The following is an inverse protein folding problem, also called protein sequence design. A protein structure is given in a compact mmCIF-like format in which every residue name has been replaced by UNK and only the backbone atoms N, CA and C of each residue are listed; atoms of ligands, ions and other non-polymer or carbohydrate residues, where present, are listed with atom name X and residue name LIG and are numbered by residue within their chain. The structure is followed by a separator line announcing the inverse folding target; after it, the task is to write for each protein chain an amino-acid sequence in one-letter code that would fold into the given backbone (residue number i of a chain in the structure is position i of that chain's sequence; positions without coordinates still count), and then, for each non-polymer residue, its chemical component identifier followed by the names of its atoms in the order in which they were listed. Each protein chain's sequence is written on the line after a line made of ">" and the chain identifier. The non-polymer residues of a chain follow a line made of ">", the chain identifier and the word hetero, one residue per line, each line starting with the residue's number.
data_IF_990992702172
#
_entry.id   IF_990992702172
#
_cell.length_a   1.000
_cell.length_b   1.000
_cell.length_c   1.000
_cell.angle_alpha   90.00
_cell.angle_beta   90.00
_cell.angle_gamma   90.00
#
_symmetry.space_group_name_H-M   'P 1'
#
loop_
_entity.id
_entity.type
_entity.pdbx_description
1 polymer ?
#
# COMPACT_ATOMS: atom_id res chain seq x y z
N UNK A 1 0.46 -13.04 -22.03
CA UNK A 1 1.48 -12.70 -20.12
C UNK A 1 1.67 -11.08 -20.26
N UNK A 2 1.04 -10.30 -19.81
CA UNK A 2 1.38 -9.03 -19.23
C UNK A 2 2.64 -9.29 -18.22
N UNK A 3 3.62 -8.77 -18.66
CA UNK A 3 4.84 -8.58 -17.83
C UNK A 3 4.56 -7.37 -16.74
N UNK A 4 5.31 -7.60 -15.61
CA UNK A 4 5.10 -6.37 -14.32
C UNK A 4 5.53 -5.55 -14.94
N UNK A 5 5.23 -4.35 -15.29
CA UNK A 5 6.08 -2.87 -15.00
C UNK A 5 5.91 -2.39 -13.48
N UNK A 6 7.07 -1.62 -13.44
CA UNK A 6 7.55 -0.82 -12.59
C UNK A 6 7.77 0.66 -12.21
N UNK A 7 7.12 1.36 -11.32
CA UNK A 7 6.90 2.71 -11.05
C UNK A 7 7.71 2.54 -9.61
N UNK A 8 8.53 3.54 -9.54
CA UNK A 8 9.12 3.65 -8.18
C UNK A 8 9.66 5.39 -7.78
N UNK A 9 8.71 5.04 -6.93
CA UNK A 9 8.83 6.71 -6.40
C UNK A 9 10.17 6.43 -5.05
N UNK A 10 11.06 7.20 -5.02
CA UNK A 10 12.00 7.17 -3.70
C UNK A 10 12.47 8.74 -3.34
N UNK A 11 13.33 9.06 -2.21
CA UNK A 11 13.56 9.80 -2.27
C UNK A 11 14.75 10.99 -3.34
N UNK A 12 14.15 12.23 -3.23
CA UNK A 12 14.68 12.90 -4.40
C UNK A 12 16.33 12.80 -4.58
N UNK A 13 17.16 12.29 -3.46
CA UNK A 13 19.09 12.14 -3.40
C UNK A 13 19.00 10.61 -3.88
N UNK A 14 18.12 9.79 -3.48
CA UNK A 14 17.97 8.36 -3.73
C UNK A 14 17.69 7.81 -5.65
N UNK A 15 17.57 9.08 -5.98
CA UNK A 15 16.79 8.43 -7.30
C UNK A 15 17.73 8.21 -8.18
N UNK A 16 19.16 8.34 -8.62
CA UNK A 16 20.01 8.08 -9.27
C UNK A 16 20.60 6.51 -8.63
N UNK A 17 20.51 6.55 -7.40
CA UNK A 17 21.04 4.85 -6.68
C UNK A 17 20.25 3.69 -6.97
N UNK A 18 18.73 4.46 -7.23
CA UNK A 18 17.74 3.09 -7.10
C UNK A 18 17.69 2.95 -8.77
N UNK A 19 17.44 4.08 -9.59
CA UNK A 19 17.63 3.75 -11.33
C UNK A 19 18.91 2.67 -11.46
N UNK A 20 19.76 3.22 -11.03
CA UNK A 20 21.23 2.35 -10.60
C UNK A 20 21.08 0.65 -10.82
N UNK A 21 20.54 0.54 -9.61
CA UNK A 21 20.26 -1.01 -8.79
C UNK A 21 18.91 -1.25 -9.80
N UNK A 22 18.15 -1.07 -10.66
CA UNK A 22 17.16 -1.43 -11.63
C UNK A 22 17.77 -1.50 -12.64
N UNK A 23 18.82 -1.03 -13.28
CA UNK A 23 19.62 -1.22 -14.65
C UNK A 23 20.47 -2.60 -14.47
N UNK A 24 21.45 -2.82 -13.21
CA UNK A 24 22.06 -4.20 -12.80
C UNK A 24 21.25 -4.95 -12.40
N UNK A 25 20.14 -4.91 -12.35
CA UNK A 25 19.02 -6.21 -12.02
C UNK A 25 18.85 -6.20 -13.81
N UNK A 26 18.67 -5.95 -14.58
CA UNK A 26 18.16 -5.69 -15.78
C UNK A 26 16.60 -5.41 -15.77
N UNK A 27 16.27 -4.87 -15.23
CA UNK A 27 14.65 -4.52 -14.92
C UNK A 27 14.28 -3.18 -15.37
N UNK A 28 13.19 -3.42 -16.27
CA UNK A 28 12.39 -1.98 -16.73
C UNK A 28 11.62 -1.32 -15.56
N UNK A 29 12.44 0.12 -15.47
CA UNK A 29 11.43 0.42 -13.89
C UNK A 29 11.50 2.24 -14.05
N UNK A 30 10.15 2.87 -14.09
CA UNK A 30 10.09 4.07 -13.92
C UNK A 30 10.38 4.21 -12.21
N UNK A 31 11.65 5.15 -12.48
CA UNK A 31 12.01 5.84 -11.22
C UNK A 31 12.33 7.25 -11.28
N UNK A 32 10.73 7.51 -10.14
CA UNK A 32 10.91 8.84 -9.83
C UNK A 32 11.48 9.43 -8.18
N UNK A 33 12.66 10.44 -8.54
CA UNK A 33 12.51 11.43 -7.22
C UNK A 33 11.15 11.64 -6.51
N UNK A 34 11.67 12.39 -5.42
CA UNK A 34 9.71 13.12 -4.52
C UNK A 34 9.36 14.05 -5.73
N UNK A 35 8.30 13.78 -5.30
CA UNK A 35 7.13 14.07 -6.65
C UNK A 35 5.57 14.44 -5.81
N UNK A 36 5.44 15.35 -6.38
CA UNK A 36 4.14 15.93 -5.96
C UNK A 36 2.56 14.73 -6.68
N UNK A 37 3.21 14.61 -7.79
CA UNK A 37 2.02 13.80 -8.76
C UNK A 37 1.83 12.65 -8.15
N UNK A 38 1.93 12.08 -6.97
CA UNK A 38 1.92 10.52 -6.51
C UNK A 38 0.28 10.05 -6.75
N UNK A 39 -0.57 10.90 -7.04
CA UNK A 39 -1.92 10.63 -7.69
C UNK A 39 -1.79 9.53 -9.14
N UNK A 40 -1.07 10.68 -9.72
CA UNK A 40 -0.75 10.22 -11.15
C UNK A 40 -0.03 8.93 -11.19
N UNK A 41 0.77 8.38 -10.09
CA UNK A 41 1.67 7.39 -10.31
C UNK A 41 0.42 6.48 -9.70
N UNK A 42 -0.29 6.70 -8.85
CA UNK A 42 -1.06 5.57 -8.24
C UNK A 42 -1.94 5.29 -8.86
N UNK A 43 -2.64 6.11 -9.78
CA UNK A 43 -3.61 5.88 -10.61
C UNK A 43 -3.28 5.04 -11.81
N UNK A 44 -2.20 4.92 -12.11
CA UNK A 44 -1.28 3.93 -13.17
C UNK A 44 -1.25 2.79 -12.56
N UNK A 45 -1.09 2.60 -11.35
CA UNK A 45 -0.75 0.96 -10.67
C UNK A 45 -1.89 0.19 -10.36
N UNK A 46 -1.59 -1.08 -10.81
CA UNK A 46 -2.86 -2.06 -9.99
C UNK A 46 -2.46 -2.36 -8.58
N UNK A 47 -1.52 -2.48 -8.10
CA UNK A 47 -0.85 -3.25 -7.09
C UNK A 47 0.37 -1.99 -6.48
N UNK A 48 0.72 -2.09 -5.16
CA UNK A 48 1.36 -0.81 -4.37
C UNK A 48 2.47 -1.35 -3.37
N UNK A 49 3.59 -1.23 -3.80
CA UNK A 49 3.73 -1.41 -2.29
C UNK A 49 4.24 0.10 -1.38
N UNK A 50 4.13 0.03 -0.43
CA UNK A 50 4.76 1.57 0.52
C UNK A 50 4.31 1.33 2.07
N UNK A 51 5.22 2.16 2.66
CA UNK A 51 5.07 2.58 4.20
C UNK A 51 3.50 2.80 4.53
N UNK A 52 2.77 2.81 5.77
CA UNK A 52 1.70 2.91 5.84
C UNK A 52 1.19 4.21 6.44
N UNK A 53 2.38 5.06 6.21
CA UNK A 53 1.69 6.63 6.34
C UNK A 53 0.24 7.13 6.27
N UNK A 54 -0.40 7.81 7.51
CA UNK A 54 -1.83 7.94 6.57
C UNK A 54 -1.94 8.85 5.91
N UNK A 55 -1.06 9.61 5.15
CA UNK A 55 -1.57 10.21 3.67
C UNK A 55 -1.49 9.38 2.76
N UNK A 56 -0.57 8.88 2.15
CA UNK A 56 -0.10 7.58 1.43
C UNK A 56 -1.11 6.21 1.84
N UNK A 57 -1.86 6.55 2.59
CA UNK A 57 -2.22 4.91 2.63
C UNK A 57 -3.64 5.30 2.82
N UNK A 58 -4.33 6.36 2.60
CA UNK A 58 -5.47 7.23 2.10
C UNK A 58 -5.82 7.14 0.67
N UNK A 59 -4.81 7.76 0.41
CA UNK A 59 -4.56 7.78 -1.69
C UNK A 59 -4.46 6.47 -2.04
N UNK A 60 -3.78 5.59 -1.49
CA UNK A 60 -4.34 3.69 -2.26
C UNK A 60 -5.11 3.46 -2.34
N UNK A 61 -5.95 3.68 -0.81
CA UNK A 61 -7.36 3.61 -0.61
C UNK A 61 -8.39 4.47 -1.45
N UNK A 62 -8.28 5.09 -1.36
CA UNK A 62 -9.20 6.20 -2.51
C UNK A 62 -8.85 5.87 -3.78
N UNK A 63 -7.84 5.42 -4.18
CA UNK A 63 -7.72 4.88 -5.72
C UNK A 63 -7.98 3.41 -5.80
N UNK A 64 -8.36 3.12 -4.91
CA UNK A 64 -8.44 1.34 -4.85
C UNK A 64 -7.65 0.27 -5.27
N UNK A 65 -6.45 1.12 -5.07
CA UNK A 65 -5.38 0.06 -5.01
C UNK A 65 -4.95 -0.83 -4.34
N UNK A 66 -4.93 -2.33 -4.36
CA UNK A 66 -4.92 -3.21 -3.30
C UNK A 66 -2.87 -2.80 -2.73
N UNK A 67 -2.69 -3.13 -1.64
CA UNK A 67 -1.52 -2.70 -1.01
C UNK A 67 -0.83 -3.67 -0.40
N UNK A 68 0.68 -3.54 -0.66
CA UNK A 68 1.22 -4.67 0.27
C UNK A 68 2.07 -3.61 1.05
N UNK A 69 1.71 -3.01 2.48
CA UNK A 69 2.15 -1.74 3.83
C UNK A 69 3.46 -2.75 4.11
N UNK A 70 4.26 -2.09 4.31
CA UNK A 70 5.74 -2.44 5.13
C UNK A 70 5.87 -1.24 6.02
N UNK A 71 5.18 -1.25 7.58
CA UNK A 71 4.96 0.04 8.05
C UNK A 71 6.47 0.18 9.04
N UNK A 72 6.49 1.64 8.83
CA UNK A 72 7.97 2.00 9.73
C UNK A 72 7.99 1.98 11.04
N UNK A 73 9.41 1.15 11.50
CA UNK A 73 9.50 0.11 12.69
C UNK A 73 9.63 1.21 13.71
N UNK A 74 9.68 2.44 13.74
CA UNK A 74 10.27 3.87 14.32
C UNK A 74 9.22 5.08 14.40
N UNK A 75 7.86 4.28 13.80
CA UNK A 75 7.14 5.57 14.02
C UNK A 75 6.76 5.04 15.35
N UNK A 76 6.02 6.82 15.70
CA UNK A 76 5.85 7.24 16.95
C UNK A 76 4.44 6.25 17.50
N UNK A 77 4.15 5.62 18.63
CA UNK A 77 3.48 4.42 18.90
C UNK A 77 2.78 3.82 17.82
N UNK A 78 3.19 3.06 17.32
CA UNK A 78 3.02 2.47 16.01
C UNK A 78 1.94 2.41 15.17
N UNK A 79 1.84 3.75 14.96
CA UNK A 79 0.76 4.48 14.09
C UNK A 79 1.05 3.96 12.92
N UNK A 80 1.65 3.33 12.13
CA UNK A 80 1.83 3.42 11.04
C UNK A 80 1.58 1.60 10.65
N UNK A 81 1.61 1.30 11.83
CA UNK A 81 1.31 -0.39 11.94
C UNK A 81 -0.32 -0.38 12.41
N UNK A 82 -0.90 0.32 13.30
CA UNK A 82 -2.50 0.78 13.44
C UNK A 82 -3.18 1.01 12.41
N UNK A 83 -2.59 2.37 11.58
CA UNK A 83 -3.12 2.42 9.97
C UNK A 83 -3.63 1.46 8.80
N UNK A 84 -2.67 0.03 9.07
CA UNK A 84 -2.71 -0.56 8.26
C UNK A 84 -3.50 -1.93 8.60
N UNK A 85 -3.10 -2.16 9.62
CA UNK A 85 -4.51 -3.23 10.07
C UNK A 85 -5.68 -3.10 10.35
N UNK A 86 -5.91 -1.32 10.31
CA UNK A 86 -7.54 -0.83 10.20
C UNK A 86 -8.04 -1.52 8.61
N UNK A 87 -7.17 -1.02 7.62
CA UNK A 87 -7.36 -1.43 6.46
C UNK A 87 -7.57 -3.38 6.35
N UNK A 88 -6.71 -3.83 6.71
CA UNK A 88 -6.83 -5.33 6.95
C UNK A 88 -7.56 -6.17 7.47
N UNK A 89 -8.36 -5.40 8.30
CA UNK A 89 -9.72 -5.90 9.03
C UNK A 89 -11.06 -6.16 8.08
N UNK A 90 -11.17 -5.66 7.07
CA UNK A 90 -11.61 -5.19 5.69
C UNK A 90 -11.09 -6.77 4.69
N UNK A 91 -9.89 -6.86 4.82
CA UNK A 91 -9.05 -7.75 4.24
C UNK A 91 -8.61 -6.93 2.78
N UNK A 92 -8.50 -5.75 2.58
CA UNK A 92 -8.21 -5.24 2.07
C UNK A 92 -6.68 -4.67 1.23
N UNK A 93 -6.36 -5.33 2.07
CA UNK A 93 -4.65 -5.46 1.59
C UNK A 93 -3.58 -6.47 2.05
N UNK A 94 -2.63 -6.06 2.68
CA UNK A 94 -1.27 -7.04 3.57
C UNK A 94 -0.75 -6.24 4.38
N UNK A 95 -0.21 -6.62 5.36
CA UNK A 95 1.01 -5.98 6.33
C UNK A 95 1.85 -6.85 6.97
N UNK A 96 3.01 -6.52 6.62
CA UNK A 96 4.27 -7.40 7.28
C UNK A 96 5.51 -6.18 7.94
N UNK A 97 5.66 -6.71 8.83
CA UNK A 97 7.20 -5.97 9.18
C UNK A 97 8.19 -6.44 8.57
N UNK A 98 9.22 -5.45 8.52
CA UNK A 98 10.27 -5.85 7.94
C UNK A 98 11.43 -7.05 9.12
N UNK A 99 11.84 -8.09 8.35
CA UNK A 99 11.82 -9.44 8.50
C UNK A 99 12.69 -10.18 7.49
N UNK A 100 13.29 -11.57 7.22
CA UNK A 100 14.08 -12.09 6.41
C UNK A 100 12.64 -12.85 5.75
N UNK A 101 11.64 -12.76 6.11
CA UNK A 101 10.75 -13.50 5.05
C UNK A 101 10.03 -12.77 4.32
N UNK A 102 9.99 -11.34 4.08
CA UNK A 102 9.18 -10.48 3.48
C UNK A 102 9.48 -10.17 2.26
N UNK A 103 10.93 -10.93 1.59
CA UNK A 103 10.79 -11.08 0.07
C UNK A 103 9.35 -12.57 -0.36
N UNK A 104 9.31 -13.43 0.43
CA UNK A 104 8.83 -14.40 0.11
C UNK A 104 6.95 -14.17 0.09
N UNK A 105 6.78 -13.50 1.40
CA UNK A 105 5.71 -12.58 1.25
C UNK A 105 4.98 -11.71 0.92
N UNK A 106 6.08 -11.07 0.29
CA UNK A 106 5.88 -10.02 -1.34
C UNK A 106 5.33 -10.92 -2.06
N UNK A 107 6.31 -11.98 -2.75
CA UNK A 107 6.15 -12.79 -3.75
C UNK A 107 4.85 -12.87 -3.46
N UNK A 108 4.24 -13.71 -2.37
CA UNK A 108 2.66 -14.36 -2.40
C UNK A 108 1.71 -13.31 -2.94
N UNK A 109 2.04 -12.09 -2.01
CA UNK A 109 1.34 -10.82 -2.54
C UNK A 109 1.35 -11.00 -3.96
N UNK A 110 2.06 -10.12 -4.57
CA UNK A 110 2.34 -9.73 -6.36
C UNK A 110 1.30 -10.73 -7.18
N UNK A 111 1.36 -12.18 -6.55
CA UNK A 111 1.37 -13.53 -7.60
C UNK A 111 -0.31 -13.58 -7.34
N UNK A 112 -0.61 -13.08 -5.87
CA UNK A 112 -2.11 -13.30 -5.71
C UNK A 112 -3.02 -12.81 -6.77
N UNK A 113 -4.41 -13.12 -6.83
CA UNK A 113 -5.31 -12.15 -7.52
C UNK A 113 -6.06 -11.00 -6.22
N UNK A 114 -5.50 -9.63 -7.15
CA UNK A 114 -5.76 -8.27 -6.09
C UNK A 114 -7.52 -7.86 -6.16
N UNK A 115 -7.95 -8.41 -7.50
CA UNK A 115 -9.55 -8.12 -7.73
C UNK A 115 -10.35 -8.04 -6.34
N UNK A 116 -10.58 -9.49 -5.42
CA UNK A 116 -11.25 -9.20 -4.19
C UNK A 116 -11.07 -8.20 -3.29
N UNK A 117 -9.41 -8.10 -3.21
CA UNK A 117 -9.31 -6.52 -2.77
C UNK A 117 -9.74 -5.38 -2.99
N UNK A 118 -8.91 -5.28 -4.28
CA UNK A 118 -9.59 -3.58 -4.73
C UNK A 118 -11.40 -3.58 -5.19
N UNK A 119 -11.44 -4.28 -5.00
CA UNK A 119 -13.10 -4.42 -4.93
C UNK A 119 -13.78 -3.87 -3.54
N UNK A 120 -13.31 -4.79 -2.40
CA UNK A 120 -13.42 -4.13 -0.97
C UNK A 120 -12.62 -2.80 -0.62
N UNK A 121 -11.95 -2.55 -1.34
CA UNK A 121 -11.47 -1.30 -0.83
C UNK A 121 -12.61 -0.04 -1.66
N UNK A 122 -13.25 -0.68 -2.56
CA UNK A 122 -14.04 0.12 -3.40
C UNK A 122 -15.64 0.55 -2.39
N UNK A 123 -15.62 -0.95 -1.76
CA UNK A 123 -16.82 -0.55 -0.80
C UNK A 123 -16.07 0.15 0.47
N UNK A 124 -15.38 0.00 0.87
CA UNK A 124 -14.88 0.75 2.04
C UNK A 124 -15.08 2.32 1.72
N UNK A 125 -14.72 2.61 0.71
CA UNK A 125 -14.50 4.14 0.36
C UNK A 125 -15.99 4.50 -0.28
N UNK A 126 -17.02 3.68 -0.82
CA UNK A 126 -17.75 4.39 -0.93
C UNK A 126 -19.03 5.33 -0.41
N UNK A 127 -19.83 6.22 -0.62
CA UNK A 127 -20.33 7.09 -0.04
C UNK A 127 -21.30 6.06 1.33
N UNK A 128 -20.61 6.81 2.63
CA UNK A 128 -21.23 6.44 3.53
C UNK A 128 -20.51 5.65 4.41
N UNK A 129 -19.49 5.42 3.36
CA UNK A 129 -18.26 4.26 3.57
C UNK A 129 -17.64 4.71 5.62
N UNK A 130 -17.41 6.48 5.96
CA UNK A 130 -16.65 6.41 6.69
C UNK A 130 -17.78 6.05 7.86
N UNK A 131 -19.40 6.50 7.63
CA UNK A 131 -20.39 6.15 8.76
C UNK A 131 -20.27 4.87 9.25
N UNK A 132 -20.66 3.83 8.14
CA UNK A 132 -19.85 2.38 8.32
C UNK A 132 -19.05 2.06 9.17
N UNK A 133 -18.10 3.48 9.13
CA UNK A 133 -16.57 2.79 10.11
C UNK A 133 -16.83 3.19 11.53
N UNK A 134 -17.90 4.15 11.34
CA UNK A 134 -17.62 4.80 12.63
C UNK A 134 -18.91 3.48 13.29
N UNK A 135 -19.88 3.66 13.01
CA UNK A 135 -20.86 2.54 13.13
C UNK A 135 -20.35 1.06 13.91
N UNK A 136 -19.21 0.37 13.01
CA UNK A 136 -18.16 -0.47 13.13
C UNK A 136 -17.62 -0.63 14.42
N UNK A 137 -17.00 0.96 14.95
CA UNK A 137 -16.18 1.23 15.82
C UNK A 137 -17.02 1.30 16.63
N UNK A 138 -18.00 2.15 17.03
CA UNK A 138 -18.66 2.27 18.32
C UNK A 138 -20.02 0.77 18.38
N UNK A 139 -20.16 0.20 17.73
CA UNK A 139 -20.39 -1.31 18.28
C UNK A 139 -19.53 -1.94 18.61
N UNK A 140 -17.82 -2.15 17.95
CA UNK A 140 -17.34 -2.80 18.84
C UNK A 140 -17.08 -2.43 20.15
N UNK A 141 -17.54 -1.16 20.92
CA UNK A 141 -17.29 -0.75 22.25
C UNK A 141 -17.92 -1.21 23.38
N UNK A 142 -19.75 -1.50 22.00
CA UNK A 142 -20.58 -2.07 23.03
C UNK A 142 -20.51 -3.86 23.19
N UNK A 143 -19.81 -4.39 23.35
CA UNK A 143 -19.70 -5.86 23.14
C UNK A 143 -18.53 -6.28 24.01
N UNK A 144 -18.05 -5.28 24.84
CA UNK A 144 -16.93 -5.27 25.99
C UNK A 144 -17.21 -5.36 26.92
#
# INVERSE_FOLDING_TARGET
>A
SGGITVIHQCGAKEEERVRAAYRELGIDAEVYGFTTQIAELIARSDFAISRSGASTLWELCAAQVPTFYIPFPYAAADHQFHNAQYILKYDCGWCERQSDDLSFKLQEAILSDIRPKSERLAQLIAPYGALHIIETIEKERHVG
#
